data_IF_178356726470
#
_entry.id   IF_178356726470
#
_cell.length_a   1.000
_cell.length_b   1.000
_cell.length_c   1.000
_cell.angle_alpha   90.00
_cell.angle_beta   90.00
_cell.angle_gamma   90.00
#
_symmetry.space_group_name_H-M   'P 1'
#
loop_
_entity.id
_entity.type
_entity.pdbx_description
1 polymer ?
#
# COMPACT_ATOMS: atom_id res chain seq x y z
N UNK A 1 -20.63 45.02 -5.29
CA UNK A 1 -20.56 44.20 -5.73
C UNK A 1 -19.20 44.22 -5.30
N UNK A 2 -19.07 42.82 -4.38
CA UNK A 2 -18.01 42.19 -3.30
C UNK A 2 -17.67 40.69 -4.31
N UNK A 3 -16.55 41.01 -5.38
CA UNK A 3 -16.09 39.81 -6.20
C UNK A 3 -15.23 39.12 -4.83
N UNK A 4 -15.42 37.58 -4.92
CA UNK A 4 -15.08 36.91 -3.92
C UNK A 4 -13.89 36.22 -5.06
N UNK A 5 -12.51 36.66 -5.00
CA UNK A 5 -11.55 35.91 -5.85
C UNK A 5 -11.74 34.16 -4.90
N UNK A 6 -11.69 33.16 -5.89
CA UNK A 6 -11.48 31.87 -5.15
C UNK A 6 -10.12 31.45 -5.92
N UNK A 7 -9.25 31.45 -4.76
CA UNK A 7 -8.00 31.42 -4.71
C UNK A 7 -7.85 29.47 -4.92
N UNK A 8 -7.81 29.13 -6.43
CA UNK A 8 -7.48 27.48 -6.76
C UNK A 8 -6.17 27.37 -6.04
N UNK A 9 -5.37 27.16 -4.84
CA UNK A 9 -4.80 26.34 -4.45
C UNK A 9 -4.21 25.19 -5.00
N UNK A 10 -3.75 25.08 -6.54
CA UNK A 10 -3.33 23.63 -7.53
C UNK A 10 -2.16 23.31 -6.53
N UNK A 11 -2.42 22.70 -5.74
CA UNK A 11 -1.04 21.79 -5.42
C UNK A 11 -1.17 20.89 -6.10
N UNK A 12 0.05 20.61 -6.47
CA UNK A 12 0.84 20.16 -7.73
C UNK A 12 2.15 18.96 -6.94
N UNK A 13 1.28 17.74 -6.39
CA UNK A 13 1.88 16.66 -6.28
C UNK A 13 3.22 16.01 -7.40
N UNK A 14 4.28 16.82 -7.06
CA UNK A 14 5.36 15.81 -7.82
C UNK A 14 5.72 15.14 -7.48
N UNK A 15 4.98 13.71 -7.84
CA UNK A 15 6.05 12.43 -7.91
C UNK A 15 6.95 12.89 -7.82
N UNK A 16 8.13 12.03 -6.89
CA UNK A 16 9.25 12.65 -7.35
C UNK A 16 9.98 11.69 -8.03
N UNK A 17 10.41 11.67 -9.49
CA UNK A 17 11.28 11.10 -10.24
C UNK A 17 12.48 11.15 -9.46
N UNK A 18 13.18 10.21 -8.75
CA UNK A 18 14.47 10.27 -8.48
C UNK A 18 15.10 10.21 -9.93
N UNK A 19 15.89 11.14 -9.90
CA UNK A 19 17.22 10.73 -10.74
C UNK A 19 18.82 10.04 -10.58
N UNK A 20 19.00 8.93 -10.64
CA UNK A 20 19.63 8.31 -10.04
C UNK A 20 21.41 8.07 -10.79
N UNK A 21 22.08 7.97 -10.10
CA UNK A 21 23.62 7.60 -11.44
C UNK A 21 24.20 6.30 -10.81
N UNK A 22 24.46 5.36 -11.36
CA UNK A 22 25.59 4.32 -11.38
C UNK A 22 26.42 3.86 -12.04
N UNK A 23 28.04 4.02 -11.41
CA UNK A 23 28.99 3.32 -12.08
C UNK A 23 29.31 1.99 -12.01
N UNK A 24 29.17 1.09 -13.35
CA UNK A 24 29.18 0.01 -12.91
C UNK A 24 30.29 -0.57 -13.82
N UNK A 25 31.55 -1.34 -13.15
CA UNK A 25 32.77 -2.27 -13.12
C UNK A 25 32.47 -3.25 -14.13
N UNK A 26 33.20 -3.70 -15.12
CA UNK A 26 33.42 -4.82 -15.51
C UNK A 26 33.29 -6.15 -14.64
N UNK A 27 33.02 -6.91 -15.03
CA UNK A 27 32.53 -8.19 -14.25
C UNK A 27 33.69 -9.37 -14.40
N UNK A 28 33.53 -9.08 -15.58
CA UNK A 28 34.61 -10.04 -16.15
C UNK A 28 34.99 -9.59 -17.78
N UNK A 29 36.49 -10.32 -17.97
CA UNK A 29 37.00 -10.13 -19.25
C UNK A 29 37.65 -11.62 -19.88
N UNK A 30 36.93 -11.19 -21.47
CA UNK A 30 37.61 -12.78 -21.67
C UNK A 30 38.58 -12.13 -23.48
N UNK A 31 39.99 -12.45 -23.30
CA UNK A 31 40.56 -11.99 -24.14
C UNK A 31 41.31 -13.27 -24.82
N UNK A 32 40.70 -13.13 -26.49
CA UNK A 32 41.45 -14.15 -27.37
C UNK A 32 42.01 -13.09 -28.36
N UNK A 33 43.74 -14.47 -28.25
CA UNK A 33 44.45 -13.97 -29.21
C UNK A 33 44.56 -14.66 -30.72
N UNK A 34 44.66 -13.73 -31.72
CA UNK A 34 45.00 -14.76 -32.76
C UNK A 34 46.23 -14.77 -33.47
N UNK A 35 47.16 -16.09 -33.50
CA UNK A 35 48.53 -16.30 -33.62
C UNK A 35 48.67 -17.01 -35.29
N UNK A 36 49.73 -17.67 -35.94
CA UNK A 36 50.35 -18.24 -37.19
C UNK A 36 50.57 -18.90 -36.37
N UNK A 37 50.22 -20.61 -36.48
CA UNK A 37 50.73 -21.90 -35.74
C UNK A 37 51.97 -22.52 -36.51
N UNK A 38 52.59 -23.25 -36.04
CA UNK A 38 53.54 -23.94 -36.82
C UNK A 38 53.36 -24.13 -37.98
N UNK A 39 52.21 -24.71 -38.37
CA UNK A 39 51.84 -25.52 -39.58
C UNK A 39 52.01 -23.93 -41.12
N UNK A 40 51.52 -22.57 -40.74
CA UNK A 40 51.52 -21.34 -41.44
C UNK A 40 49.84 -21.14 -41.24
N UNK A 41 49.04 -21.26 -40.71
CA UNK A 41 47.63 -21.48 -40.40
C UNK A 41 47.37 -20.47 -39.08
N UNK A 42 46.01 -19.20 -39.35
CA UNK A 42 45.56 -19.11 -37.79
C UNK A 42 45.03 -19.97 -37.39
N UNK A 43 45.54 -19.65 -36.00
CA UNK A 43 45.09 -20.38 -34.59
C UNK A 43 44.23 -19.39 -33.35
N UNK A 44 43.72 -19.75 -32.45
CA UNK A 44 42.99 -18.71 -31.57
C UNK A 44 43.30 -19.52 -30.43
N UNK A 45 43.71 -19.14 -28.99
CA UNK A 45 43.69 -18.99 -27.77
C UNK A 45 43.37 -18.16 -26.99
N UNK A 46 43.11 -18.50 -25.62
CA UNK A 46 43.01 -18.03 -24.32
C UNK A 46 43.76 -16.89 -24.35
N UNK A 47 44.18 -15.76 -23.82
CA UNK A 47 45.81 -14.91 -23.85
C UNK A 47 45.22 -13.39 -23.35
N UNK A 48 45.78 -13.19 -21.56
CA UNK A 48 45.99 -12.06 -20.81
C UNK A 48 47.06 -10.83 -21.22
N UNK A 49 47.70 -11.36 -21.92
CA UNK A 49 49.30 -10.27 -21.91
C UNK A 49 48.69 -8.90 -22.19
N UNK A 50 47.75 -8.50 -23.36
CA UNK A 50 47.26 -7.59 -24.01
C UNK A 50 45.98 -7.67 -24.04
N UNK A 51 44.81 -6.67 -23.55
CA UNK A 51 43.50 -6.77 -24.25
C UNK A 51 43.10 -6.42 -25.77
N UNK A 52 43.97 -5.79 -26.52
CA UNK A 52 43.80 -5.69 -27.87
C UNK A 52 44.85 -5.39 -28.49
N UNK A 53 45.18 -5.41 -29.55
CA UNK A 53 45.77 -4.78 -30.73
C UNK A 53 47.09 -5.92 -31.09
N UNK A 54 48.37 -5.28 -31.50
CA UNK A 54 49.07 -6.32 -32.10
C UNK A 54 50.46 -5.50 -31.80
N UNK A 55 51.27 -7.17 -30.87
CA UNK A 55 52.66 -6.65 -30.54
C UNK A 55 53.89 -6.93 -31.64
N UNK A 56 55.18 -6.74 -31.56
CA UNK A 56 55.89 -6.58 -32.66
C UNK A 56 56.49 -8.42 -32.85
N UNK A 57 55.87 -8.89 -32.59
CA UNK A 57 56.13 -10.51 -32.12
C UNK A 57 57.59 -10.87 -31.47
N UNK A 58 58.34 -10.07 -30.67
CA UNK A 58 59.30 -10.51 -29.63
C UNK A 58 58.66 -10.79 -27.95
N UNK A 59 57.24 -11.02 -28.10
CA UNK A 59 56.93 -11.13 -26.67
C UNK A 59 57.24 -12.90 -26.62
N UNK A 60 57.70 -13.64 -27.15
CA UNK A 60 57.93 -15.12 -27.16
C UNK A 60 56.64 -16.07 -26.61
N UNK A 61 55.15 -15.72 -27.19
CA UNK A 61 54.04 -16.56 -26.23
C UNK A 61 54.04 -17.54 -27.08
N UNK A 62 53.09 -17.00 -28.45
CA UNK A 62 52.67 -17.95 -29.51
C UNK A 62 53.13 -17.89 -30.64
N UNK A 63 54.13 -18.71 -30.64
CA UNK A 63 54.92 -19.05 -32.02
C UNK A 63 56.21 -18.25 -32.49
N UNK A 64 56.44 -17.40 -31.78
CA UNK A 64 57.26 -16.72 -32.00
C UNK A 64 57.23 -15.90 -33.57
N UNK A 65 55.90 -15.71 -34.02
CA UNK A 65 55.14 -15.00 -34.71
C UNK A 65 54.70 -13.38 -34.51
N UNK A 66 55.25 -13.01 -35.28
CA UNK A 66 55.16 -11.28 -35.32
C UNK A 66 53.56 -10.74 -35.54
N UNK A 67 52.42 -11.63 -35.68
CA UNK A 67 51.13 -11.41 -35.86
C UNK A 67 50.18 -12.06 -34.95
N UNK A 68 50.86 -12.18 -33.92
CA UNK A 68 49.50 -11.95 -32.59
C UNK A 68 48.69 -10.60 -32.30
N UNK A 69 47.72 -10.84 -32.57
CA UNK A 69 46.89 -9.98 -32.21
C UNK A 69 45.43 -10.57 -31.52
N UNK A 70 45.35 -9.67 -30.14
CA UNK A 70 44.80 -9.70 -29.10
C UNK A 70 43.22 -9.37 -29.29
N UNK A 71 41.93 -9.66 -29.21
CA UNK A 71 40.75 -9.11 -28.65
C UNK A 71 40.03 -9.26 -27.41
N UNK A 72 39.72 -8.59 -26.91
CA UNK A 72 38.36 -8.61 -25.73
C UNK A 72 37.13 -8.78 -25.55
N UNK A 73 36.03 -9.59 -24.85
CA UNK A 73 34.93 -9.23 -24.55
C UNK A 73 35.04 -9.13 -23.06
N UNK A 74 34.29 -8.22 -22.72
CA UNK A 74 33.71 -7.32 -21.47
C UNK A 74 32.39 -7.54 -21.05
N UNK A 75 32.01 -8.17 -19.63
CA UNK A 75 31.00 -8.30 -19.16
C UNK A 75 30.48 -7.26 -18.21
N UNK A 76 29.25 -6.79 -17.99
CA UNK A 76 28.91 -6.14 -17.17
C UNK A 76 27.27 -6.54 -16.39
N UNK A 77 27.38 -6.57 -14.96
CA UNK A 77 26.63 -6.90 -14.44
C UNK A 77 25.32 -5.80 -14.12
N UNK A 78 24.36 -5.76 -14.59
CA UNK A 78 22.84 -4.59 -15.02
C UNK A 78 22.56 -4.54 -13.28
N UNK A 79 22.69 -6.10 -12.44
CA UNK A 79 21.45 -5.94 -11.64
C UNK A 79 21.39 -5.00 -10.22
N UNK A 80 22.39 -3.79 -10.17
CA UNK A 80 21.88 -2.82 -9.53
C UNK A 80 21.38 -1.67 -10.17
N UNK A 81 20.66 -1.71 -11.42
CA UNK A 81 19.76 -0.94 -12.10
C UNK A 81 18.18 -1.50 -11.88
N UNK A 82 17.34 -0.93 -11.41
CA UNK A 82 15.90 -1.55 -10.94
C UNK A 82 15.56 -1.66 -12.20
N UNK A 83 14.46 -3.08 -12.19
CA UNK A 83 14.15 -3.47 -14.22
C UNK A 83 13.22 -2.47 -14.29
N UNK A 84 12.68 -1.44 -13.47
CA UNK A 84 11.46 -0.61 -13.99
C UNK A 84 12.29 0.61 -14.21
N UNK A 85 13.18 0.72 -14.18
CA UNK A 85 14.32 1.98 -14.80
C UNK A 85 14.22 2.47 -15.90
N UNK A 86 14.27 3.33 -16.48
CA UNK A 86 14.19 4.47 -17.33
C UNK A 86 15.61 4.65 -17.68
N UNK A 87 16.29 4.13 -18.41
CA UNK A 87 17.57 4.95 -18.49
C UNK A 87 17.58 6.04 -19.75
N UNK A 88 18.52 6.91 -18.69
CA UNK A 88 18.07 8.49 -19.49
C UNK A 88 19.89 8.48 -20.21
N UNK A 89 20.84 8.29 -20.27
CA UNK A 89 21.98 8.47 -20.52
C UNK A 89 22.61 7.31 -20.13
N UNK A 90 23.94 6.82 -21.41
CA UNK A 90 24.83 5.67 -21.04
C UNK A 90 26.21 6.67 -21.05
N UNK A 91 27.09 6.19 -20.35
CA UNK A 91 28.50 6.51 -20.83
C UNK A 91 29.62 5.19 -20.65
N UNK A 92 30.60 5.48 -21.93
CA UNK A 92 31.39 4.55 -21.32
C UNK A 92 32.72 5.08 -21.15
N UNK A 93 33.63 4.78 -19.92
CA UNK A 93 34.65 5.28 -19.62
C UNK A 93 36.00 4.12 -19.63
N UNK A 94 36.78 4.69 -20.08
CA UNK A 94 38.40 4.01 -20.45
C UNK A 94 39.39 4.05 -20.08
N UNK A 95 39.67 3.07 -19.24
CA UNK A 95 41.22 2.77 -18.55
C UNK A 95 41.91 2.10 -19.24
N UNK A 96 42.72 3.06 -20.20
CA UNK A 96 43.60 2.18 -20.94
C UNK A 96 45.24 2.49 -20.92
N UNK A 97 46.10 1.49 -21.03
CA UNK A 97 47.83 1.12 -19.98
C UNK A 97 48.37 0.25 -20.81
N UNK A 98 49.86 0.51 -20.34
CA UNK A 98 50.20 -0.63 -20.71
C UNK A 98 50.37 -0.44 -22.62
N UNK A 99 50.51 0.56 -23.36
CA UNK A 99 50.30 0.90 -24.63
C UNK A 99 51.82 1.49 -24.82
N UNK A 100 52.39 1.41 -26.35
CA UNK A 100 53.43 1.97 -26.90
C UNK A 100 53.19 2.95 -27.91
N UNK A 101 51.57 2.95 -28.46
CA UNK A 101 50.83 3.49 -29.23
C UNK A 101 50.07 4.78 -28.89
N UNK A 102 50.52 5.70 -28.60
CA UNK A 102 49.37 7.26 -27.85
C UNK A 102 48.53 7.23 -28.95
N UNK A 103 48.81 7.20 -30.52
CA UNK A 103 47.82 7.75 -31.19
C UNK A 103 46.93 6.52 -32.18
N UNK A 104 47.18 5.63 -31.45
CA UNK A 104 46.16 4.10 -31.76
C UNK A 104 44.67 4.51 -31.19
N UNK A 105 43.87 3.44 -32.10
CA UNK A 105 42.38 4.20 -31.79
C UNK A 105 41.62 2.82 -31.44
N UNK A 106 40.75 2.27 -30.90
CA UNK A 106 40.24 0.92 -30.63
C UNK A 106 38.57 1.22 -30.84
N UNK A 107 38.09 0.31 -31.25
CA UNK A 107 36.59 0.40 -31.48
C UNK A 107 35.90 -0.68 -30.62
N UNK A 108 35.05 -0.60 -30.39
CA UNK A 108 33.94 -1.25 -29.14
C UNK A 108 32.44 -1.73 -29.96
N UNK A 109 32.17 -2.89 -29.86
CA UNK A 109 30.78 -3.16 -30.07
C UNK A 109 30.01 -3.84 -29.29
N UNK A 110 28.77 -4.39 -28.97
CA UNK A 110 27.68 -5.37 -28.60
C UNK A 110 27.93 -6.61 -29.35
N UNK A 111 28.62 -7.24 -28.21
CA UNK A 111 28.49 -9.09 -28.45
C UNK A 111 27.10 -9.24 -27.46
N UNK A 112 27.56 -10.67 -27.75
CA UNK A 112 26.40 -11.86 -26.81
C UNK A 112 26.95 -12.71 -26.36
N UNK A 113 28.23 -12.70 -25.62
CA UNK A 113 28.57 -13.33 -24.96
C UNK A 113 29.04 -15.18 -25.29
N UNK A 114 29.73 -15.18 -26.79
CA UNK A 114 30.40 -16.71 -26.88
C UNK A 114 31.31 -16.97 -26.62
N UNK A 115 31.54 -18.38 -26.80
CA UNK A 115 32.69 -18.87 -25.93
C UNK A 115 33.79 -19.59 -26.66
N UNK A 116 33.14 -20.20 -27.81
CA UNK A 116 34.79 -20.82 -28.69
C UNK A 116 35.44 -19.28 -29.32
N UNK A 117 36.44 -19.85 -29.47
CA UNK A 117 37.41 -18.67 -29.32
C UNK A 117 37.58 -17.73 -30.96
N UNK A 118 37.37 -18.75 -32.47
CA UNK A 118 36.38 -18.02 -33.56
C UNK A 118 35.28 -17.40 -33.45
N UNK A 119 34.64 -17.54 -32.56
CA UNK A 119 33.73 -16.97 -32.86
C UNK A 119 33.29 -15.63 -32.26
N UNK A 120 34.20 -15.99 -31.22
CA UNK A 120 34.28 -14.53 -29.78
C UNK A 120 35.10 -13.53 -31.07
N UNK A 121 36.34 -14.05 -31.54
CA UNK A 121 37.20 -13.26 -32.65
C UNK A 121 35.99 -12.58 -33.19
N UNK A 122 35.56 -12.99 -33.91
CA UNK A 122 34.60 -12.22 -35.01
C UNK A 122 33.10 -11.66 -34.74
N UNK A 123 32.70 -12.39 -33.40
CA UNK A 123 31.70 -11.57 -32.64
C UNK A 123 32.08 -9.73 -32.22
N UNK A 124 33.46 -10.01 -31.64
CA UNK A 124 34.10 -8.55 -31.16
C UNK A 124 34.18 -7.96 -32.76
N UNK A 125 34.74 -8.01 -34.01
CA UNK A 125 34.44 -7.15 -35.14
C UNK A 125 33.46 -7.33 -36.13
N UNK A 126 31.99 -7.52 -34.92
CA UNK A 126 31.00 -7.27 -35.72
C UNK A 126 30.70 -5.93 -36.08
N UNK A 127 29.33 -5.64 -36.66
CA UNK A 127 28.28 -4.17 -37.32
C UNK A 127 28.11 -3.24 -35.80
N UNK A 128 27.58 -4.18 -34.76
CA UNK A 128 26.79 -3.52 -34.02
C UNK A 128 27.88 -2.56 -33.23
N UNK A 129 28.26 -1.57 -33.59
CA UNK A 129 29.38 -0.73 -32.76
C UNK A 129 28.83 0.60 -31.72
N UNK A 130 29.35 0.31 -30.42
CA UNK A 130 29.17 1.15 -29.45
C UNK A 130 29.95 2.54 -29.51
N UNK A 131 31.12 2.11 -29.77
CA UNK A 131 32.16 3.73 -29.85
C UNK A 131 33.08 3.10 -31.35
N UNK A 132 32.95 3.82 -32.20
CA UNK A 132 33.79 3.58 -33.24
C UNK A 132 34.64 4.30 -33.66
N UNK A 133 35.60 5.19 -32.78
CA UNK A 133 36.69 5.35 -32.27
C UNK A 133 37.08 5.63 -30.92
N UNK A 134 37.87 5.46 -30.56
CA UNK A 134 38.42 6.18 -29.25
C UNK A 134 40.01 5.85 -29.25
N UNK A 135 40.76 7.21 -28.87
CA UNK A 135 42.68 7.31 -28.96
C UNK A 135 42.71 6.54 -27.62
N UNK A 136 43.76 5.95 -27.60
CA UNK A 136 44.61 5.14 -26.17
C UNK A 136 44.85 6.14 -25.52
N UNK A 137 45.23 7.73 -25.59
CA UNK A 137 45.65 8.14 -24.66
C UNK A 137 44.82 9.44 -24.29
N UNK A 138 42.93 9.20 -24.83
CA UNK A 138 41.79 9.93 -24.37
C UNK A 138 41.18 9.57 -23.20
N UNK A 139 40.76 10.67 -22.24
CA UNK A 139 40.49 10.50 -20.62
C UNK A 139 38.98 11.12 -20.21
N UNK A 140 38.27 11.08 -21.89
CA UNK A 140 36.96 11.89 -21.96
C UNK A 140 36.09 10.87 -22.20
N UNK A 141 34.93 10.37 -21.08
CA UNK A 141 33.97 9.41 -21.33
C UNK A 141 33.55 9.45 -22.81
N UNK A 142 32.89 8.64 -23.23
CA UNK A 142 31.90 8.36 -24.22
C UNK A 142 30.32 8.41 -23.95
N UNK A 143 29.90 9.44 -24.32
CA UNK A 143 28.26 9.16 -24.07
C UNK A 143 28.08 8.32 -25.63
N UNK A 144 27.13 7.44 -25.32
CA UNK A 144 26.69 6.87 -26.21
C UNK A 144 24.91 6.36 -26.39
N UNK A 145 24.41 6.97 -27.55
CA UNK A 145 22.75 6.11 -27.42
C UNK A 145 22.99 4.61 -28.10
N UNK A 146 23.58 4.39 -28.80
CA UNK A 146 23.92 2.86 -29.09
C UNK A 146 24.79 1.95 -27.95
N UNK A 147 24.90 2.60 -27.08
CA UNK A 147 25.60 2.23 -25.45
C UNK A 147 24.30 2.36 -24.45
N UNK A 148 23.11 2.96 -24.67
CA UNK A 148 22.09 3.22 -24.06
C UNK A 148 21.20 2.43 -24.47
N UNK A 149 20.78 2.35 -25.28
CA UNK A 149 19.92 0.92 -26.16
C UNK A 149 20.29 -0.09 -26.30
N UNK A 150 22.05 -0.46 -26.18
CA UNK A 150 22.17 -1.42 -25.61
C UNK A 150 22.28 -2.14 -24.03
N UNK A 151 22.26 -1.22 -23.34
CA UNK A 151 21.75 -1.73 -21.90
C UNK A 151 20.19 -1.96 -21.31
N UNK A 152 19.59 -1.08 -22.88
CA UNK A 152 17.99 -1.39 -22.24
C UNK A 152 17.89 -2.86 -22.43
N UNK A 153 18.23 -2.76 -23.84
CA UNK A 153 17.92 -4.07 -24.70
C UNK A 153 18.37 -5.34 -23.44
N UNK A 154 19.86 -4.92 -22.54
CA UNK A 154 20.36 -6.10 -21.66
C UNK A 154 19.92 -6.25 -20.17
N UNK A 155 18.57 -5.63 -19.74
CA UNK A 155 18.33 -5.07 -18.78
C UNK A 155 17.82 -6.21 -18.21
N UNK A 156 16.90 -6.87 -19.02
CA UNK A 156 16.05 -7.83 -19.27
C UNK A 156 16.67 -9.56 -18.68
N UNK A 157 18.05 -9.68 -19.38
CA UNK A 157 18.87 -10.63 -19.04
C UNK A 157 19.83 -10.53 -17.72
N UNK A 158 20.04 -9.29 -17.32
CA UNK A 158 20.95 -8.79 -16.64
C UNK A 158 22.50 -8.67 -16.55
N UNK A 159 22.72 -9.01 -17.74
CA UNK A 159 23.88 -8.96 -17.71
C UNK A 159 23.93 -8.06 -19.52
N UNK A 160 25.31 -7.50 -19.75
CA UNK A 160 25.67 -7.11 -21.10
C UNK A 160 27.08 -7.88 -21.44
N UNK A 161 27.42 -7.65 -22.73
CA UNK A 161 28.67 -7.79 -23.20
C UNK A 161 29.34 -7.08 -24.35
N UNK A 162 30.26 -6.64 -24.15
CA UNK A 162 30.83 -5.46 -25.00
C UNK A 162 32.42 -5.87 -25.68
N UNK A 163 32.60 -6.09 -26.75
CA UNK A 163 33.65 -6.23 -27.16
C UNK A 163 34.90 -5.28 -28.10
N UNK A 164 36.19 -5.53 -27.36
CA UNK A 164 36.95 -4.10 -28.10
C UNK A 164 38.10 -4.78 -29.02
N UNK A 165 38.29 -4.10 -29.27
CA UNK A 165 39.21 -4.40 -30.56
C UNK A 165 40.29 -3.10 -30.94
N UNK A 166 41.69 -3.30 -31.96
CA UNK A 166 42.57 -1.82 -31.91
C UNK A 166 41.71 -1.82 -33.43
N UNK A 167 41.80 -0.59 -33.39
CA UNK A 167 41.65 -0.03 -34.97
C UNK A 167 42.90 -0.50 -36.13
N UNK A 168 44.19 -0.48 -35.72
CA UNK A 168 45.22 -0.74 -36.52
C UNK A 168 46.33 -1.67 -36.33
N UNK A 169 44.94 -3.25 -35.86
CA UNK A 169 45.80 -4.25 -35.64
C UNK A 169 46.58 -4.74 -36.84
N UNK A 170 46.90 -4.09 -38.09
CA UNK A 170 47.67 -4.75 -39.21
C UNK A 170 49.08 -3.96 -38.75
N UNK A 171 49.59 -3.03 -37.80
CA UNK A 171 50.74 -2.13 -37.22
C UNK A 171 51.46 -2.61 -35.96
N UNK A 172 52.77 -3.38 -36.05
CA UNK A 172 52.89 -3.44 -34.56
C UNK A 172 52.82 -2.61 -33.15
N UNK A 173 53.06 -3.12 -32.21
CA UNK A 173 52.93 -2.22 -31.02
C UNK A 173 51.95 -1.52 -30.75
N UNK A 174 50.66 -1.83 -31.59
CA UNK A 174 49.30 -1.33 -31.41
C UNK A 174 48.67 -1.74 -30.19
N UNK A 175 49.04 -2.49 -29.22
CA UNK A 175 48.95 -3.45 -28.33
C UNK A 175 48.51 -2.14 -27.00
N UNK A 176 47.86 -2.79 -26.08
CA UNK A 176 47.30 -2.46 -25.16
C UNK A 176 46.22 -3.15 -23.71
N UNK A 177 46.65 -3.04 -22.67
CA UNK A 177 45.39 -3.20 -21.42
C UNK A 177 43.45 -2.60 -21.81
N UNK A 178 43.06 -2.73 -21.30
CA UNK A 178 42.00 -2.26 -21.03
C UNK A 178 40.86 -2.64 -19.58
N UNK A 179 40.79 -1.46 -19.11
CA UNK A 179 39.22 -1.78 -18.46
C UNK A 179 38.42 -0.64 -18.73
N UNK A 180 36.72 -1.10 -18.83
CA UNK A 180 36.02 -0.17 -18.98
C UNK A 180 35.06 -0.19 -18.21
N UNK A 181 34.80 0.66 -17.46
CA UNK A 181 33.34 0.90 -17.10
C UNK A 181 32.35 1.68 -17.31
N UNK A 182 30.90 1.03 -17.25
CA UNK A 182 29.79 2.14 -17.62
C UNK A 182 29.31 2.92 -16.42
N UNK A 183 29.03 4.24 -16.95
CA UNK A 183 28.21 5.44 -16.00
C UNK A 183 26.53 5.37 -16.69
N UNK A 184 25.93 5.30 -16.20
CA UNK A 184 24.37 4.80 -16.58
C UNK A 184 23.84 5.94 -15.91
N UNK A 185 22.98 6.60 -16.14
CA UNK A 185 21.98 7.70 -15.77
C UNK A 185 20.45 7.02 -16.00
N UNK A 186 19.47 7.06 -14.38
CA UNK A 186 18.11 6.75 -15.10
C UNK A 186 17.63 7.29 -14.05
N UNK A 187 15.95 7.02 -14.32
CA UNK A 187 15.05 7.57 -13.56
C UNK A 187 14.18 6.23 -13.60
N UNK A 188 13.87 6.26 -11.92
CA UNK A 188 12.90 4.88 -11.44
C UNK A 188 11.68 5.62 -11.64
N UNK A 189 10.31 5.17 -12.16
CA UNK A 189 9.37 5.51 -12.25
C UNK A 189 8.84 5.32 -11.27
N UNK A 190 8.32 6.39 -10.15
CA UNK A 190 7.43 5.97 -8.67
C UNK A 190 6.49 4.85 -9.42
N UNK A 191 6.48 3.70 -8.36
CA UNK A 191 5.88 2.59 -8.06
C UNK A 191 4.11 3.13 -7.69
N UNK A 192 3.39 2.58 -8.58
CA UNK A 192 2.34 2.93 -8.27
C UNK A 192 1.09 1.62 -8.05
N UNK A 193 0.85 1.53 -6.62
CA UNK A 193 -0.34 0.61 -5.98
C UNK A 193 -1.54 1.11 -6.02
N UNK A 194 -2.43 -0.45 -6.66
CA UNK A 194 -4.15 0.01 -6.12
C UNK A 194 -4.34 -0.23 -4.72
N UNK A 195 -5.18 0.21 -4.07
CA UNK A 195 -5.45 0.51 -3.33
C UNK A 195 -7.20 0.55 -2.76
N UNK A 196 -7.75 -0.70 -2.26
CA UNK A 196 -8.95 -0.41 -2.34
C UNK A 196 -9.60 0.26 -0.46
N UNK A 197 -10.51 1.18 -0.68
CA UNK A 197 -11.16 1.50 0.63
C UNK A 197 -12.63 1.18 0.66
N UNK A 198 -12.82 0.60 2.07
CA UNK A 198 -14.43 0.06 2.17
C UNK A 198 -14.97 0.08 3.52
N UNK A 199 -16.08 -0.04 3.61
CA UNK A 199 -16.75 -0.43 5.39
C UNK A 199 -17.29 -1.57 5.45
N UNK A 200 -17.42 -1.64 6.47
CA UNK A 200 -17.65 -3.14 7.26
C UNK A 200 -19.40 -3.81 7.11
N UNK A 201 -19.90 -2.81 6.55
CA UNK A 201 -21.50 -2.59 6.86
C UNK A 201 -21.80 -3.07 5.09
N UNK A 202 -22.51 -4.21 4.77
CA UNK A 202 -23.43 -4.62 3.04
C UNK A 202 -24.47 -3.71 3.50
N UNK A 203 -25.19 -4.05 2.03
CA UNK A 203 -26.48 -3.70 1.71
C UNK A 203 -26.93 -4.84 1.59
N UNK A 204 -27.97 -5.38 1.69
CA UNK A 204 -29.36 -6.11 0.93
C UNK A 204 -29.94 -5.45 -0.12
N UNK A 205 -30.14 -4.11 0.23
CA UNK A 205 -31.31 -3.29 -0.39
C UNK A 205 -30.70 -1.44 -0.89
N UNK A 206 -29.36 -1.64 -0.52
CA UNK A 206 -28.77 -0.38 -0.78
C UNK A 206 -28.41 -0.15 -2.04
N UNK A 207 -27.54 1.31 -2.12
CA UNK A 207 -27.28 1.39 -3.09
C UNK A 207 -25.46 1.69 -3.17
N UNK A 208 -25.16 1.98 -1.75
CA UNK A 208 -23.53 1.91 -1.70
C UNK A 208 -23.36 1.50 0.18
N UNK A 209 -22.42 1.41 0.61
CA UNK A 209 -21.45 0.96 1.64
C UNK A 209 -21.29 1.53 2.54
N UNK A 210 -22.23 3.14 1.95
CA UNK A 210 -21.88 4.31 2.81
C UNK A 210 -20.82 4.96 2.30
N UNK A 211 -20.20 6.05 2.58
CA UNK A 211 -19.02 6.97 2.65
C UNK A 211 -17.89 6.88 3.38
N UNK A 212 -17.01 7.59 2.76
CA UNK A 212 -15.53 7.59 3.63
C UNK A 212 -15.22 9.06 3.24
N UNK A 213 -13.96 9.81 3.59
CA UNK A 213 -12.90 10.69 3.33
C UNK A 213 -12.05 10.08 2.39
N UNK A 214 -11.52 10.06 1.58
CA UNK A 214 -9.75 9.48 0.88
C UNK A 214 -9.30 11.10 0.51
N UNK A 215 -8.21 11.09 1.22
CA UNK A 215 -7.53 12.25 1.32
C UNK A 215 -8.25 13.94 1.16
N UNK A 216 -8.94 13.78 1.69
CA UNK A 216 -10.18 14.79 2.15
C UNK A 216 -11.11 14.92 1.19
N UNK A 217 -11.23 14.08 0.05
CA UNK A 217 -12.31 14.06 -0.84
C UNK A 217 -13.28 13.17 0.00
N UNK A 218 -14.36 13.40 0.21
CA UNK A 218 -15.75 12.47 0.05
C UNK A 218 -15.72 11.55 -1.00
N UNK A 219 -15.91 10.59 -0.98
CA UNK A 219 -16.19 9.16 -1.90
C UNK A 219 -17.63 7.95 -1.23
N UNK A 220 -18.37 7.82 -1.81
CA UNK A 220 -19.20 6.90 -1.72
C UNK A 220 -18.78 5.33 -2.55
N UNK A 221 -18.70 4.46 -1.26
CA UNK A 221 -18.06 3.32 -1.49
C UNK A 221 -19.28 1.89 -2.00
N UNK A 222 -18.94 1.81 -3.54
CA UNK A 222 -19.66 0.93 -4.40
C UNK A 222 -20.25 -0.57 -3.36
N UNK A 223 -21.47 -1.30 -3.55
CA UNK A 223 -21.28 -2.38 -2.97
C UNK A 223 -20.89 -3.62 -3.67
N UNK A 224 -20.48 -3.52 -4.66
CA UNK A 224 -19.88 -4.23 -5.68
C UNK A 224 -18.62 -4.71 -5.17
N UNK A 225 -18.08 -5.82 -4.63
CA UNK A 225 -16.64 -6.17 -4.63
C UNK A 225 -15.22 -5.33 -5.21
N UNK A 226 -14.40 -5.03 -5.11
CA UNK A 226 -13.69 -5.17 -3.33
C UNK A 226 -14.30 -3.70 -2.56
N UNK A 227 -15.11 -2.92 -3.40
CA UNK A 227 -15.12 -1.67 -2.45
C UNK A 227 -14.88 -0.01 -3.47
N UNK A 228 -13.79 0.63 -3.01
CA UNK A 228 -13.94 1.88 -4.00
C UNK A 228 -12.01 2.03 -4.03
N UNK A 229 -11.65 1.48 -5.06
CA UNK A 229 -10.23 1.32 -5.72
C UNK A 229 -10.12 2.80 -6.33
N UNK A 230 -8.57 3.19 -6.04
CA UNK A 230 -7.67 3.93 -6.18
C UNK A 230 -6.36 3.87 -6.55
N UNK A 231 -5.90 4.54 -7.29
CA UNK A 231 -3.92 4.04 -7.76
C UNK A 231 -3.45 5.55 -6.39
N UNK A 232 -2.22 5.11 -5.86
CA UNK A 232 -1.34 5.75 -4.79
C UNK A 232 0.01 5.40 -5.31
N UNK A 233 1.04 6.50 -5.42
CA UNK A 233 2.54 6.29 -5.58
C UNK A 233 3.26 6.30 -4.36
N UNK A 234 4.08 4.99 -4.18
CA UNK A 234 4.63 4.27 -3.08
C UNK A 234 5.32 5.57 -2.39
N UNK A 235 5.62 5.43 -1.16
CA UNK A 235 5.70 6.81 0.00
C UNK A 235 5.38 7.86 -0.66
N UNK A 236 3.75 8.17 -0.97
CA UNK A 236 3.05 9.46 -0.78
C UNK A 236 2.01 8.76 0.20
N UNK A 237 1.95 9.82 1.10
CA UNK A 237 0.86 10.14 2.00
C UNK A 237 -0.27 9.67 1.66
N UNK A 238 -1.13 8.51 1.92
CA UNK A 238 -2.34 8.30 2.05
C UNK A 238 -2.97 9.16 3.54
N UNK A 239 -4.18 9.25 3.43
CA UNK A 239 -5.01 9.94 4.75
C UNK A 239 -6.56 9.44 4.21
N UNK A 240 -7.36 8.31 5.34
CA UNK A 240 -8.32 8.00 5.12
C UNK A 240 -8.72 8.18 6.44
N UNK A 241 -10.57 8.49 6.41
CA UNK A 241 -11.09 8.95 7.46
C UNK A 241 -12.67 8.13 7.32
N UNK A 242 -13.19 7.62 8.20
CA UNK A 242 -14.24 7.03 8.45
C UNK A 242 -15.15 8.34 8.52
N UNK A 243 -16.49 8.00 7.71
CA UNK A 243 -17.72 9.11 7.58
C UNK A 243 -18.61 8.76 9.09
N UNK A 244 -18.90 9.70 10.42
CA UNK A 244 -19.28 8.91 11.31
C UNK A 244 -20.18 10.41 11.84
N UNK A 245 -21.44 10.10 12.49
CA UNK A 245 -22.32 8.85 12.02
C UNK A 245 -22.74 8.65 10.42
N UNK A 246 -22.94 7.74 9.71
CA UNK A 246 -23.97 7.33 8.82
C UNK A 246 -24.73 6.05 9.33
N UNK A 247 -25.94 6.79 8.36
CA UNK A 247 -26.80 5.24 8.49
C UNK A 247 -26.78 4.39 7.40
N UNK A 248 -26.47 2.60 8.06
CA UNK A 248 -26.67 1.91 7.09
C UNK A 248 -27.74 1.62 6.13
N UNK A 249 -28.00 0.65 5.31
CA UNK A 249 -29.14 0.40 4.44
C UNK A 249 -29.76 -0.75 5.11
N UNK A 250 -29.57 -1.17 6.90
CA UNK A 250 -30.97 -1.40 7.18
C UNK A 250 -31.91 -0.62 8.02
N UNK A 251 -31.18 0.56 8.24
CA UNK A 251 -31.75 1.34 9.04
C UNK A 251 -31.44 1.49 10.30
N UNK A 252 -30.11 1.05 10.63
CA UNK A 252 -29.00 1.32 12.03
C UNK A 252 -28.33 2.63 11.76
N UNK A 253 -28.08 3.22 12.56
CA UNK A 253 -26.99 4.43 12.53
C UNK A 253 -25.23 3.54 12.66
N UNK A 254 -24.57 4.10 12.25
CA UNK A 254 -23.18 3.39 12.34
C UNK A 254 -22.19 4.39 12.41
N UNK A 255 -21.23 4.18 14.04
CA UNK A 255 -20.71 5.14 14.54
C UNK A 255 -19.13 4.55 14.69
N UNK A 256 -18.42 5.85 14.50
CA UNK A 256 -16.97 5.43 15.14
C UNK A 256 -17.20 5.26 16.32
N UNK A 257 -17.31 4.38 17.32
CA UNK A 257 -16.86 4.17 18.53
C UNK A 257 -15.77 3.97 19.62
N UNK A 258 -15.12 4.67 20.48
CA UNK A 258 -14.25 4.84 21.09
C UNK A 258 -14.14 4.36 22.46
N UNK A 259 -14.95 3.80 23.01
CA UNK A 259 -15.18 3.29 24.09
C UNK A 259 -14.09 1.87 24.44
N UNK A 260 -13.97 1.27 25.17
CA UNK A 260 -13.43 0.20 25.90
C UNK A 260 -13.56 -1.07 25.44
N UNK A 261 -14.93 -1.27 24.93
CA UNK A 261 -14.94 -2.83 24.85
C UNK A 261 -15.55 -2.74 23.31
N UNK A 262 -15.31 -3.51 21.93
CA UNK A 262 -15.68 -3.41 20.78
C UNK A 262 -15.21 -1.72 20.16
N UNK A 263 -14.57 -1.03 20.16
CA UNK A 263 -14.28 -0.05 19.43
C UNK A 263 -14.14 -0.18 18.21
N UNK A 264 -14.55 1.12 17.64
CA UNK A 264 -13.98 1.03 15.76
C UNK A 264 -12.85 0.89 15.13
N UNK A 265 -12.28 0.07 14.61
CA UNK A 265 -10.98 -0.03 14.02
C UNK A 265 -10.93 0.22 12.76
N UNK A 266 -9.67 1.06 12.23
CA UNK A 266 -9.17 0.60 10.77
C UNK A 266 -8.43 -0.97 10.49
N UNK A 267 -8.51 -1.81 9.33
CA UNK A 267 -7.95 -3.37 8.74
C UNK A 267 -8.07 -3.21 7.71
N UNK A 268 -6.12 -3.61 7.59
CA UNK A 268 -6.01 -4.09 6.37
C UNK A 268 -5.63 -5.38 5.93
N UNK A 269 -7.12 -5.71 4.87
CA UNK A 269 -7.04 -7.62 4.68
C UNK A 269 -7.46 -7.97 5.92
N UNK A 270 -8.55 -7.43 7.04
CA UNK A 270 -8.68 -8.07 8.17
C UNK A 270 -7.80 -7.57 9.62
N UNK A 271 -6.52 -7.21 9.13
CA UNK A 271 -5.34 -6.62 10.33
C UNK A 271 -5.58 -5.94 10.62
N UNK A 272 -5.56 -5.24 12.09
CA UNK A 272 -5.82 -4.26 13.15
C UNK A 272 -4.23 -3.42 12.52
N UNK A 273 -5.03 -1.85 12.07
CA UNK A 273 -3.89 -0.94 11.90
C UNK A 273 -4.07 0.14 12.63
N UNK A 274 -5.23 1.05 13.41
CA UNK A 274 -5.43 1.99 14.13
C UNK A 274 -7.10 1.92 14.63
N UNK A 275 -6.75 2.76 16.01
CA UNK A 275 -8.02 3.28 16.45
C UNK A 275 -8.63 4.11 15.97
N UNK A 276 -7.74 5.46 15.36
CA UNK A 276 -8.21 7.33 15.14
C UNK A 276 -9.22 6.64 14.28
N UNK A 277 -10.32 7.56 13.88
CA UNK A 277 -11.03 7.51 13.09
C UNK A 277 -10.55 8.15 11.55
N UNK A 278 -9.13 9.24 11.82
CA UNK A 278 -8.12 9.45 10.37
C UNK A 278 -7.17 8.73 10.78
N UNK A 279 -6.98 7.42 9.33
CA UNK A 279 -5.64 7.29 9.58
C UNK A 279 -5.08 7.29 8.28
N UNK A 280 -3.76 8.17 8.52
CA UNK A 280 -2.74 8.58 8.20
C UNK A 280 -1.65 7.30 8.00
N UNK A 281 -1.02 7.01 6.89
CA UNK A 281 0.22 6.36 6.80
C UNK A 281 0.75 6.65 4.68
N UNK A 282 2.41 6.78 5.40
CA UNK A 282 2.85 6.76 4.03
C UNK A 282 2.71 5.15 2.84
N UNK A 283 1.99 5.13 1.97
CA UNK A 283 1.96 4.03 0.64
C UNK A 283 2.77 3.21 0.50
N UNK A 284 3.40 1.82 1.14
CA UNK A 284 4.28 0.55 0.83
C UNK A 284 4.02 0.00 -0.28
N UNK A 285 4.83 -0.34 -1.17
CA UNK A 285 4.50 -1.62 -1.95
C UNK A 285 3.98 -2.69 -1.78
N UNK A 286 3.80 -3.17 -0.71
CA UNK A 286 3.05 -4.13 -0.02
C UNK A 286 1.58 -3.35 0.18
N UNK A 287 0.89 -2.50 0.08
CA UNK A 287 0.06 -2.33 -0.68
C UNK A 287 -1.21 -2.24 -1.56
N UNK A 288 -0.44 -2.99 -2.73
CA UNK A 288 -1.06 -3.23 -4.14
C UNK A 288 -1.92 -4.65 -3.52
N UNK A 289 -3.23 -3.93 -4.07
CA UNK A 289 -3.93 -5.59 -3.44
C UNK A 289 -4.76 -5.11 -2.53
N UNK A 290 -4.45 -4.14 -1.51
CA UNK A 290 -4.92 -4.16 -0.04
C UNK A 290 -6.05 -3.58 0.24
N UNK A 291 -7.17 -3.82 1.28
CA UNK A 291 -8.25 -3.35 0.95
C UNK A 291 -8.61 -3.16 2.68
N UNK A 292 -8.61 -1.40 3.11
CA UNK A 292 -8.50 -0.66 3.64
C UNK A 292 -9.93 -0.79 3.98
N UNK A 293 -10.25 -1.43 5.58
CA UNK A 293 -11.12 -1.29 6.10
C UNK A 293 -11.76 -0.37 7.08
N UNK A 294 -13.29 0.70 7.14
CA UNK A 294 -13.49 1.19 8.52
C UNK A 294 -14.65 0.00 9.10
N UNK A 295 -13.78 -0.38 10.12
CA UNK A 295 -15.11 -1.23 11.02
C UNK A 295 -16.03 -0.19 12.27
N UNK A 296 -16.77 0.39 11.75
CA UNK A 296 -17.73 0.71 12.18
C UNK A 296 -18.75 0.18 13.04
N UNK A 297 -19.35 0.67 14.05
CA UNK A 297 -20.27 0.16 15.02
C UNK A 297 -21.73 0.61 15.05
N UNK A 298 -22.82 -0.71 14.98
CA UNK A 298 -24.07 -0.64 15.12
C UNK A 298 -23.93 0.21 16.29
N UNK A 299 -25.26 1.24 16.24
CA UNK A 299 -25.27 2.34 17.28
C UNK A 299 -27.19 1.90 17.27
N UNK A 300 -27.49 1.23 18.30
CA UNK A 300 -29.01 0.84 18.37
C UNK A 300 -29.82 2.30 19.08
N UNK A 301 -30.88 2.25 18.32
CA UNK A 301 -31.85 3.45 19.18
C UNK A 301 -32.30 2.60 20.22
N UNK A 302 -32.71 3.02 21.49
CA UNK A 302 -33.61 2.76 22.37
C UNK A 302 -34.65 3.69 22.70
N UNK A 303 -36.09 3.47 22.49
CA UNK A 303 -36.87 4.37 22.36
C UNK A 303 -37.76 3.72 24.25
N UNK A 304 -38.50 4.50 24.00
CA UNK A 304 -39.16 4.43 25.50
C UNK A 304 -40.25 5.21 25.25
N UNK A 305 -41.92 4.02 25.24
CA UNK A 305 -43.35 4.71 25.23
C UNK A 305 -43.40 4.20 27.22
N UNK A 306 -44.13 5.64 27.65
CA UNK A 306 -44.76 6.45 28.95
C UNK A 306 -46.15 5.66 28.83
N UNK A 307 -46.59 4.47 29.25
CA UNK A 307 -48.14 4.03 29.23
C UNK A 307 -48.83 4.23 30.64
N UNK A 308 -49.89 5.51 30.87
CA UNK A 308 -50.67 5.52 32.20
C UNK A 308 -51.72 4.83 31.90
N UNK A 309 -52.30 4.56 33.26
CA UNK A 309 -53.87 3.87 33.55
C UNK A 309 -54.77 4.81 32.60
N UNK A 310 -54.95 5.95 32.58
CA UNK A 310 -55.82 7.03 32.15
C UNK A 310 -55.96 7.53 30.61
N UNK A 311 -54.17 8.24 30.97
CA UNK A 311 -54.13 8.77 29.76
C UNK A 311 -53.32 8.57 28.48
N UNK A 312 -53.49 7.09 28.61
CA UNK A 312 -53.12 6.38 26.98
C UNK A 312 -51.41 6.40 27.24
N UNK A 313 -51.15 5.89 26.00
CA UNK A 313 -49.85 6.04 25.55
C UNK A 313 -49.20 7.15 24.87
N UNK A 314 -47.64 7.71 25.78
CA UNK A 314 -46.71 8.40 25.51
C UNK A 314 -45.79 8.29 24.50
N UNK A 315 -45.27 8.52 23.25
CA UNK A 315 -44.23 7.64 22.75
C UNK A 315 -43.27 8.51 22.77
N UNK A 316 -41.97 7.88 22.19
CA UNK A 316 -41.02 8.67 22.31
C UNK A 316 -40.74 9.50 23.75
N UNK A 317 -40.79 9.24 24.63
CA UNK A 317 -40.03 9.95 25.84
C UNK A 317 -38.93 10.28 26.04
N UNK A 318 -37.99 9.29 26.21
CA UNK A 318 -36.78 8.91 26.15
C UNK A 318 -36.09 8.22 25.30
N UNK A 319 -34.98 8.46 24.67
CA UNK A 319 -33.89 7.76 23.63
C UNK A 319 -32.88 7.58 24.34
N UNK A 320 -32.36 5.97 24.13
CA UNK A 320 -30.78 6.07 24.90
C UNK A 320 -30.52 5.46 23.45
N UNK A 321 -29.21 5.69 23.18
CA UNK A 321 -28.11 4.83 22.16
C UNK A 321 -27.17 3.92 22.75
N UNK A 322 -27.01 2.57 22.53
CA UNK A 322 -26.02 1.57 23.18
C UNK A 322 -25.77 0.97 21.62
N UNK A 323 -24.34 0.97 22.07
CA UNK A 323 -23.66 0.33 20.97
C UNK A 323 -23.67 -1.11 21.14
N UNK A 324 -23.59 -1.59 19.66
CA UNK A 324 -23.68 -3.22 19.46
C UNK A 324 -22.42 -4.10 20.67
N UNK A 325 -23.19 -5.20 21.17
CA UNK A 325 -22.24 -5.88 21.88
C UNK A 325 -21.97 -5.07 23.10
N UNK A 326 -22.35 -4.03 23.20
CA UNK A 326 -22.00 -3.21 24.85
C UNK A 326 -23.55 -3.07 25.64
N UNK A 327 -23.47 -2.85 26.69
CA UNK A 327 -24.74 -3.37 27.82
C UNK A 327 -24.29 -1.62 28.12
N UNK A 328 -26.05 -1.23 28.29
CA UNK A 328 -26.28 0.33 28.80
C UNK A 328 -27.35 0.38 29.52
N UNK A 329 -27.43 1.46 30.46
CA UNK A 329 -28.83 1.47 31.35
C UNK A 329 -29.81 2.49 30.89
N UNK A 330 -30.98 2.52 30.60
CA UNK A 330 -31.63 3.10 30.76
C UNK A 330 -33.01 3.44 31.95
N UNK A 331 -33.34 4.62 31.87
CA UNK A 331 -33.83 5.36 33.14
C UNK A 331 -35.08 5.43 32.49
N UNK A 332 -35.95 6.15 33.60
CA UNK A 332 -37.31 6.62 33.52
C UNK A 332 -37.32 7.52 34.95
N UNK A 333 -38.65 8.08 34.89
CA UNK A 333 -38.47 9.12 36.12
C UNK A 333 -39.47 8.03 37.29
N UNK A 334 -39.08 8.31 38.86
CA UNK A 334 -39.89 8.00 39.69
C UNK A 334 -41.59 7.96 39.51
N UNK A 335 -41.73 9.16 39.13
CA UNK A 335 -43.13 9.87 38.99
C UNK A 335 -43.29 10.30 37.59
N UNK A 336 -44.52 10.74 36.92
CA UNK A 336 -44.53 11.94 35.79
C UNK A 336 -46.20 12.43 36.04
N UNK A 337 -45.88 13.69 35.95
CA UNK A 337 -47.06 14.76 35.50
C UNK A 337 -47.83 14.71 34.50
N UNK A 338 -48.73 14.17 34.04
CA UNK A 338 -49.54 13.99 32.73
C UNK A 338 -50.91 14.50 32.65
N UNK A 339 -51.26 15.51 32.03
CA UNK A 339 -52.68 15.97 32.12
C UNK A 339 -52.89 16.35 33.25
N UNK A 340 -52.47 17.00 34.13
CA UNK A 340 -52.70 17.33 35.96
C UNK A 340 -52.52 16.51 36.79
N UNK A 341 -52.56 15.05 36.33
CA UNK A 341 -52.32 13.69 37.12
C UNK A 341 -50.86 13.45 37.31
N UNK A 342 -50.47 13.15 38.90
CA UNK A 342 -49.25 12.87 39.04
C UNK A 342 -49.50 11.40 38.98
N UNK A 343 -48.60 10.55 38.13
CA UNK A 343 -48.25 9.21 38.37
C UNK A 343 -47.12 9.08 38.87
N UNK A 344 -47.35 7.71 39.26
CA UNK A 344 -45.87 6.93 40.27
C UNK A 344 -45.62 5.72 38.86
N UNK A 345 -44.12 5.66 38.82
CA UNK A 345 -44.03 4.64 38.11
C UNK A 345 -44.16 3.40 38.84
N UNK A 346 -44.67 2.30 38.15
CA UNK A 346 -45.23 1.02 38.65
C UNK A 346 -44.75 -0.27 38.20
N UNK A 347 -43.42 -0.29 36.89
CA UNK A 347 -42.88 -1.18 36.39
C UNK A 347 -42.37 -1.21 34.69
N UNK A 348 -41.49 -1.98 34.25
CA UNK A 348 -41.38 -2.10 32.84
C UNK A 348 -42.29 -2.85 32.22
N UNK A 349 -43.56 -2.87 31.11
CA UNK A 349 -44.57 -3.56 31.15
C UNK A 349 -43.85 -5.14 30.78
N UNK A 350 -42.64 -5.34 30.46
CA UNK A 350 -41.48 -6.65 30.09
C UNK A 350 -41.42 -7.35 31.56
N UNK A 351 -41.14 -6.42 32.64
CA UNK A 351 -40.65 -6.70 33.95
C UNK A 351 -40.92 -6.05 35.16
N UNK A 352 -42.33 -6.01 35.61
CA UNK A 352 -42.88 -5.63 36.96
C UNK A 352 -41.33 -5.66 38.30
N UNK A 353 -40.72 -6.46 38.12
CA UNK A 353 -39.88 -6.19 39.14
C UNK A 353 -38.89 -5.02 39.03
N UNK A 354 -38.04 -4.97 38.27
CA UNK A 354 -37.45 -3.48 38.06
C UNK A 354 -37.70 -2.44 38.24
N UNK A 355 -36.17 -1.57 38.66
CA UNK A 355 -36.88 -0.49 39.12
C UNK A 355 -36.91 0.85 38.48
N UNK A 356 -36.38 1.62 38.39
CA UNK A 356 -36.59 2.88 37.27
C UNK A 356 -35.34 2.67 36.39
N UNK A 357 -34.39 2.26 36.47
CA UNK A 357 -33.66 1.90 35.80
C UNK A 357 -33.15 0.50 35.39
N UNK A 358 -33.03 0.32 33.92
CA UNK A 358 -32.27 -0.95 33.95
C UNK A 358 -31.04 -1.39 33.00
N UNK A 359 -30.55 -2.13 33.16
CA UNK A 359 -29.36 -2.48 32.29
C UNK A 359 -29.81 -3.46 30.98
N UNK A 360 -29.52 -2.95 29.49
CA UNK A 360 -29.88 -3.40 28.16
C UNK A 360 -28.92 -3.79 27.29
N UNK A 361 -28.33 -4.93 26.82
CA UNK A 361 -27.79 -5.17 25.74
C UNK A 361 -28.91 -5.59 24.60
N UNK A 362 -28.71 -4.60 24.02
CA UNK A 362 -29.74 -4.66 22.46
C UNK A 362 -28.87 -5.27 21.30
N UNK A 363 -29.44 -6.05 20.30
CA UNK A 363 -29.32 -6.93 19.40
C UNK A 363 -29.88 -5.99 18.06
N UNK A 364 -30.54 -5.06 18.44
CA UNK A 364 -31.54 -4.67 17.21
C UNK A 364 -32.41 -3.11 17.97
N UNK A 365 -32.75 -2.11 17.17
CA UNK A 365 -33.53 -1.00 17.64
C UNK A 365 -35.01 -1.76 18.16
N UNK A 366 -34.73 -1.08 19.51
CA UNK A 366 -35.71 -1.44 20.13
C UNK A 366 -36.84 -0.51 20.93
N UNK A 367 -37.94 -0.59 21.54
CA UNK A 367 -38.93 0.63 22.21
C UNK A 367 -39.44 -0.76 23.92
N UNK A 368 -39.28 -0.17 24.83
CA UNK A 368 -39.95 -0.44 25.85
C UNK A 368 -40.67 0.46 26.24
N UNK A 369 -41.62 -0.12 27.34
CA UNK A 369 -42.90 -0.14 27.78
C UNK A 369 -42.59 0.55 29.05
N UNK A 370 -43.10 1.52 29.38
CA UNK A 370 -42.80 2.12 30.93
C UNK A 370 -44.34 2.05 31.50
N UNK A 371 -44.59 1.62 32.93
CA UNK A 371 -45.96 1.77 33.04
C UNK A 371 -46.37 2.63 34.12
N UNK A 372 -46.88 3.23 34.07
CA UNK A 372 -47.50 4.59 34.89
C UNK A 372 -48.69 4.11 35.83
N UNK A 373 -49.19 4.44 36.92
CA UNK A 373 -50.23 3.84 37.76
C UNK A 373 -50.60 5.53 38.45
N UNK A 374 -51.99 5.74 38.51
CA UNK A 374 -52.45 6.65 39.63
C UNK A 374 -51.94 6.45 40.61
N UNK A 375 -51.46 7.00 41.98
CA UNK A 375 -51.53 6.63 43.01
C UNK A 375 -52.82 6.51 43.76
N UNK A 376 -53.46 5.20 43.83
CA UNK A 376 -54.80 5.01 44.07
C UNK A 376 -54.99 4.57 45.66
N UNK A 377 -55.84 5.90 46.51
CA UNK A 377 -56.05 5.78 47.78
C UNK A 377 -56.74 4.35 48.19
N UNK A 378 -56.49 3.34 47.53
CA UNK A 378 -57.38 2.46 47.71
C UNK A 378 -56.23 0.70 47.67
N UNK A 379 -55.07 0.99 48.77
CA UNK A 379 -54.51 -0.04 49.25
C UNK A 379 -55.23 0.00 50.41
N UNK A 380 -56.14 1.19 50.88
CA UNK A 380 -56.43 1.28 52.11
C UNK A 380 -57.81 0.70 51.99
N UNK A 381 -58.61 -0.12 51.68
CA UNK A 381 -59.71 -1.06 52.05
C UNK A 381 -58.51 -1.76 53.20
N UNK A 382 -59.00 -0.72 54.39
CA UNK A 382 -59.16 -1.04 56.14
C UNK A 382 -59.05 -2.23 56.37
N UNK A 383 -57.64 -2.90 57.00
CA UNK A 383 -57.84 -4.53 57.80
C UNK A 383 -58.75 -4.07 58.93
N UNK A 384 -59.77 -3.01 58.97
CA UNK A 384 -60.68 -3.02 59.79
C UNK A 384 -61.91 -3.62 59.79
N UNK A 385 -62.57 -4.23 58.50
CA UNK A 385 -64.14 -4.50 58.27
C UNK A 385 -64.16 -6.09 58.22
N UNK A 386 -62.99 -7.25 58.60
CA UNK A 386 -63.07 -8.26 59.04
C UNK A 386 -63.67 -8.58 60.55
N UNK A 387 -62.95 -7.25 61.17
CA UNK A 387 -63.48 -7.28 62.66
C UNK A 387 -64.86 -6.91 63.23
N UNK A 388 -65.44 -6.43 62.65
CA UNK A 388 -66.78 -5.66 62.99
C UNK A 388 -67.80 -6.93 63.13
N UNK A 389 -67.64 -8.15 61.53
CA UNK A 389 -68.66 -9.54 61.88
C UNK A 389 -68.52 -10.13 62.73
N UNK A 390 -67.00 -10.38 63.92
CA UNK A 390 -67.20 -10.95 64.12
C UNK A 390 -67.32 -10.87 65.95
N UNK A 391 -67.44 -9.33 65.73
CA UNK A 391 -67.91 -9.27 67.19
C UNK A 391 -69.50 -9.46 68.17
N UNK A 392 -69.91 -9.21 66.51
CA UNK A 392 -71.84 -9.16 66.62
C UNK A 392 -72.11 -10.22 66.44
N UNK A 393 -70.95 -11.87 66.77
CA UNK A 393 -71.52 -12.73 66.67
C UNK A 393 -71.13 -13.53 68.17
N UNK A 394 -70.92 -12.91 69.14
CA UNK A 394 -70.84 -13.78 70.19
C UNK A 394 -71.45 -12.75 71.38
N UNK A 395 -72.33 -12.12 70.89
CA UNK A 395 -73.41 -11.86 72.08
C UNK A 395 -74.90 -12.03 72.25
N UNK A 396 -75.18 -13.03 71.13
CA UNK A 396 -76.29 -13.76 71.13
C UNK A 396 -76.32 -15.78 71.08
N UNK A 397 -75.40 -15.76 72.73
CA UNK A 397 -75.60 -16.97 72.82
C UNK A 397 -75.38 -17.12 74.95
N UNK A 398 -75.86 -16.33 75.40
CA UNK A 398 -75.68 -16.94 76.63
C UNK A 398 -77.13 -16.36 77.36
N UNK A 399 -78.18 -16.45 76.73
CA UNK A 399 -79.45 -16.58 78.30
C UNK A 399 -80.44 -17.10 77.46
N UNK A 400 -80.52 -18.68 77.99
CA UNK A 400 -81.35 -19.55 77.90
C UNK A 400 -80.97 -20.56 79.14
N UNK A 401 -81.41 -20.06 80.27
CA UNK A 401 -82.00 -21.28 81.24
C UNK A 401 -82.56 -20.22 82.17
#
# INVERSE_FOLDING_TARGET
>A
MKTILLFMVTILIFGNIYAEQVTIYQSGISTVVRYINSSGNYDYTYNTLHSIGRHDGNNGINSGSQNDIWRSEHSFYLGSIPSNATITQAQLQFFISGYQCSTCSLKVTKTTGQYSYGQLWTNINNTNTIVASYVYNATTPVVSTALKDAIIASLTTGTMYLGSLSLVEGSNNSYASLELRLIVDYTVPPSIVNITADNNFTASDGANRGTMVIDGVNRTIPLTPPGYTFQKTVGQNLTLSANSPQNDNQGHQRIWYTGLTFPSDWRRNGEFKSYNQTYSFPVAADDNGKIYMANLRKNFKIDQTHKTEFDGNQTQQNTAWIVEQNSGNISTQSSRLINGKNYLFAGWEDNLSLGTSRNITPNDNKVYDVLYKYPHYSNSISKSRAEKIYQNKQWSLAYCL
#
